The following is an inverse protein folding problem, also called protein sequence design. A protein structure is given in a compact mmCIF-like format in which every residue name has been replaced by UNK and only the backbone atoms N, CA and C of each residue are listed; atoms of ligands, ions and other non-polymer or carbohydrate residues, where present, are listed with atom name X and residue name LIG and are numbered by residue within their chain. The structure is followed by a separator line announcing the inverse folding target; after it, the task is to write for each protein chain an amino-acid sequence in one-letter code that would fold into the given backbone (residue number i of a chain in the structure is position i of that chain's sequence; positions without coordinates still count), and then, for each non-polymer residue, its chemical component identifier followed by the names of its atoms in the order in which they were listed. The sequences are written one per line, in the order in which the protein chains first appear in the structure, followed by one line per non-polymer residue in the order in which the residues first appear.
data_IF_697243069184
#
_entry.id   IF_697243069184
#
_cell.length_a   1.000
_cell.length_b   1.000
_cell.length_c   1.000
_cell.angle_alpha   90.00
_cell.angle_beta   90.00
_cell.angle_gamma   90.00
#
_symmetry.space_group_name_H-M   'P 1'
#
loop_
_entity.id
_entity.type
_entity.pdbx_description
1 polymer ?
#
# COMPACT_ATOMS: atom_id res chain seq x y z
N UNK A 1 11.43 -28.43 -13.79
CA UNK A 1 12.78 -27.67 -14.08
C UNK A 1 12.54 -27.09 -12.62
N UNK A 2 13.79 -27.15 -11.66
CA UNK A 2 14.17 -26.67 -10.10
C UNK A 2 13.77 -24.91 -10.12
N UNK A 3 12.37 -24.51 -9.68
CA UNK A 3 12.82 -23.10 -9.81
C UNK A 3 13.18 -22.95 -7.83
N UNK A 4 14.36 -22.49 -7.66
CA UNK A 4 14.96 -22.22 -6.52
C UNK A 4 13.80 -21.13 -5.74
N UNK A 5 13.55 -21.24 -4.45
CA UNK A 5 13.29 -20.57 -3.65
C UNK A 5 14.22 -20.17 -2.55
N UNK A 6 13.89 -18.94 -2.32
CA UNK A 6 14.84 -18.29 -1.22
C UNK A 6 13.89 -18.19 -0.21
N UNK A 7 14.26 -18.59 0.93
CA UNK A 7 12.65 -17.93 2.08
C UNK A 7 13.88 -17.75 3.47
N UNK A 8 13.48 -16.14 3.60
CA UNK A 8 14.74 -15.55 4.41
C UNK A 8 13.95 -15.07 5.77
N UNK A 9 13.73 -15.52 6.98
CA UNK A 9 12.73 -14.97 7.99
C UNK A 9 13.07 -13.64 8.39
N UNK A 10 12.49 -12.40 8.67
CA UNK A 10 13.29 -11.43 9.53
C UNK A 10 12.31 -11.45 10.72
N UNK A 11 13.49 -11.44 11.29
CA UNK A 11 13.04 -11.40 12.86
C UNK A 11 12.53 -10.43 13.98
N UNK A 12 13.10 -9.28 13.17
CA UNK A 12 12.56 -7.90 13.64
C UNK A 12 10.81 -7.47 13.68
N UNK A 13 11.09 -7.71 12.38
CA UNK A 13 9.65 -7.55 11.95
C UNK A 13 8.49 -9.22 11.87
N UNK A 14 8.91 -9.74 12.34
CA UNK A 14 8.31 -11.17 12.20
C UNK A 14 7.31 -11.40 10.64
N UNK A 15 8.29 -11.41 9.78
CA UNK A 15 7.76 -11.94 8.40
C UNK A 15 8.65 -12.71 7.60
N UNK A 16 8.53 -12.78 6.51
CA UNK A 16 9.25 -13.86 5.85
C UNK A 16 9.49 -13.13 4.81
N UNK A 17 10.84 -12.90 3.60
CA UNK A 17 10.88 -13.00 2.71
C UNK A 17 11.15 -14.13 1.28
N UNK A 18 10.41 -14.41 1.03
CA UNK A 18 10.65 -15.41 -0.41
C UNK A 18 10.84 -14.56 -2.07
N UNK A 19 11.93 -14.70 -2.40
CA UNK A 19 12.73 -14.59 -3.50
C UNK A 19 12.53 -16.05 -4.51
N UNK A 20 11.59 -15.97 -5.64
CA UNK A 20 10.74 -16.41 -6.57
C UNK A 20 11.03 -16.49 -7.57
N UNK A 21 11.57 -17.54 -8.75
CA UNK A 21 11.37 -16.98 -10.32
C UNK A 21 10.81 -17.48 -11.08
N UNK A 22 9.51 -16.63 -11.67
CA UNK A 22 8.42 -16.94 -12.35
C UNK A 22 8.92 -16.77 -13.88
N UNK A 23 7.71 -17.52 -14.71
CA UNK A 23 7.72 -16.65 -15.94
C UNK A 23 6.81 -15.78 -15.90
N UNK A 24 6.96 -14.47 -17.08
CA UNK A 24 6.55 -13.16 -17.25
C UNK A 24 4.88 -13.72 -17.27
N UNK A 25 4.33 -14.99 -17.96
CA UNK A 25 2.58 -14.85 -18.48
C UNK A 25 2.19 -15.86 -16.48
N UNK A 26 3.17 -16.09 -16.52
CA UNK A 26 2.79 -16.62 -14.60
C UNK A 26 2.00 -15.43 -13.53
N UNK A 27 3.47 -14.52 -13.71
CA UNK A 27 3.93 -13.34 -12.81
C UNK A 27 2.21 -12.15 -13.07
N UNK A 28 2.03 -11.90 -14.37
CA UNK A 28 1.17 -10.99 -14.97
C UNK A 28 -0.41 -11.56 -14.40
N UNK A 29 -0.32 -12.83 -14.82
CA UNK A 29 -1.93 -13.53 -14.36
C UNK A 29 -2.32 -13.19 -12.90
N UNK A 30 -1.24 -13.73 -12.23
CA UNK A 30 -1.28 -13.20 -11.22
C UNK A 30 -1.60 -11.83 -10.39
N UNK A 31 -0.72 -11.07 -10.66
CA UNK A 31 -1.03 -9.93 -10.88
C UNK A 31 -2.42 -9.20 -11.33
N UNK A 32 -2.83 -9.35 -12.73
CA UNK A 32 -4.13 -9.09 -13.01
C UNK A 32 -5.32 -9.59 -12.25
N UNK A 33 -5.31 -10.52 -11.51
CA UNK A 33 -6.53 -11.48 -10.68
C UNK A 33 -6.72 -10.14 -9.68
N UNK A 34 -5.11 -9.82 -9.27
CA UNK A 34 -5.55 -9.17 -7.87
C UNK A 34 -5.68 -7.65 -7.98
N UNK A 35 -5.61 -7.11 -9.14
CA UNK A 35 -6.03 -5.40 -9.02
C UNK A 35 -7.30 -5.35 -10.42
N UNK A 36 -7.93 -6.59 -10.52
CA UNK A 36 -9.46 -6.71 -11.60
C UNK A 36 -10.05 -5.83 -10.69
N UNK A 37 -10.42 -6.30 -9.32
CA UNK A 37 -11.40 -5.32 -8.42
C UNK A 37 -11.01 -3.83 -8.32
N UNK A 38 -9.59 -3.63 -8.55
CA UNK A 38 -9.15 -2.19 -8.45
C UNK A 38 -9.52 -1.49 -10.00
N UNK A 39 -10.45 -1.70 -10.48
CA UNK A 39 -10.11 -0.93 -12.06
C UNK A 39 -9.17 -2.04 -13.05
N UNK A 40 -8.10 -3.01 -13.18
CA UNK A 40 -7.17 -3.76 -13.34
C UNK A 40 -5.81 -2.59 -13.46
N UNK A 41 -4.59 -3.24 -14.02
CA UNK A 41 -3.20 -2.66 -14.07
C UNK A 41 -3.12 -1.40 -14.55
N UNK A 42 -4.86 -0.49 -15.13
CA UNK A 42 -4.55 0.25 -15.90
C UNK A 42 -5.19 1.44 -14.32
N UNK A 43 -6.04 0.62 -13.81
CA UNK A 43 -6.85 1.75 -12.25
C UNK A 43 -5.71 2.06 -11.21
N UNK A 44 -4.59 1.58 -11.27
CA UNK A 44 -3.61 1.87 -10.22
C UNK A 44 -2.95 3.50 -10.33
N UNK A 45 -2.37 3.54 -11.63
CA UNK A 45 -2.27 5.19 -12.32
C UNK A 45 -2.34 5.20 -13.46
N UNK A 46 -2.60 6.38 -13.38
CA UNK A 46 -2.28 7.36 -14.70
C UNK A 46 -0.67 7.43 -15.05
N UNK A 47 -0.39 6.96 -16.05
CA UNK A 47 1.28 6.68 -16.25
C UNK A 47 1.64 8.34 -16.18
N UNK A 48 3.44 8.23 -15.64
CA UNK A 48 3.81 9.50 -16.03
C UNK A 48 4.14 10.60 -16.93
N UNK A 49 3.35 11.17 -16.88
CA UNK A 49 3.33 11.84 -18.09
C UNK A 49 4.68 13.34 -18.50
N UNK A 50 5.65 12.97 -17.91
CA UNK A 50 6.77 13.84 -18.30
C UNK A 50 7.43 12.81 -19.39
N UNK A 51 8.25 14.33 -20.23
CA UNK A 51 8.92 13.59 -21.05
C UNK A 51 9.99 12.64 -20.80
N UNK A 52 10.58 12.95 -19.10
CA UNK A 52 11.62 12.47 -19.10
C UNK A 52 11.38 11.05 -18.48
N UNK A 53 10.24 10.38 -18.00
CA UNK A 53 9.59 9.36 -17.56
C UNK A 53 8.89 8.71 -18.89
N UNK A 54 8.67 9.24 -19.96
CA UNK A 54 8.15 8.58 -21.23
C UNK A 54 9.29 8.00 -21.57
N UNK A 55 10.43 8.81 -21.97
CA UNK A 55 11.58 8.14 -22.35
C UNK A 55 12.33 7.27 -21.58
N UNK A 56 12.42 7.04 -20.54
CA UNK A 56 12.83 6.08 -19.04
C UNK A 56 12.25 4.71 -19.47
N UNK A 57 10.59 4.96 -19.92
CA UNK A 57 9.69 3.73 -19.90
C UNK A 57 9.65 2.96 -21.35
N UNK A 58 9.85 4.31 -22.51
CA UNK A 58 10.39 3.66 -23.61
C UNK A 58 11.62 2.83 -23.61
N UNK A 59 12.53 2.97 -22.96
CA UNK A 59 13.64 2.52 -23.36
C UNK A 59 13.88 1.29 -22.61
N UNK A 60 12.89 1.38 -21.19
CA UNK A 60 12.94 -0.09 -20.31
C UNK A 60 12.19 -1.17 -21.27
N UNK A 61 11.02 -0.84 -22.05
CA UNK A 61 10.56 -1.58 -23.14
C UNK A 61 11.73 -2.20 -24.05
N UNK A 62 12.23 -1.40 -24.51
CA UNK A 62 13.33 -1.78 -25.61
C UNK A 62 14.22 -2.25 -25.39
N UNK A 63 14.55 -2.47 -23.96
CA UNK A 63 15.63 -3.23 -23.41
C UNK A 63 15.46 -4.61 -22.72
N UNK A 64 13.89 -4.59 -22.02
CA UNK A 64 13.03 -6.08 -22.06
C UNK A 64 13.23 -6.64 -23.58
N UNK A 65 12.53 -6.33 -24.45
CA UNK A 65 12.43 -6.67 -25.77
C UNK A 65 13.77 -7.39 -26.29
N UNK A 66 14.90 -7.26 -26.03
CA UNK A 66 16.11 -7.40 -25.88
C UNK A 66 16.25 -8.28 -25.23
N UNK A 67 15.95 -8.83 -24.14
CA UNK A 67 16.02 -9.86 -23.39
C UNK A 67 17.06 -9.06 -21.79
N UNK A 68 16.58 -7.73 -21.92
CA UNK A 68 17.40 -7.43 -20.26
C UNK A 68 16.41 -8.09 -19.32
N UNK A 69 16.62 -8.26 -18.71
CA UNK A 69 16.23 -8.83 -16.56
C UNK A 69 16.07 -7.43 -16.08
N UNK A 70 15.05 -7.39 -15.66
CA UNK A 70 14.88 -6.32 -14.45
C UNK A 70 14.96 -6.75 -13.05
N UNK A 71 15.06 -5.71 -11.95
CA UNK A 71 15.91 -6.13 -10.73
C UNK A 71 14.24 -6.60 -10.15
N UNK A 72 14.58 -7.22 -9.19
CA UNK A 72 13.08 -8.05 -8.69
C UNK A 72 12.01 -7.24 -8.27
N UNK A 73 10.57 -7.49 -8.69
CA UNK A 73 9.82 -7.01 -8.19
C UNK A 73 9.21 -7.48 -6.88
N UNK A 74 8.65 -6.68 -6.30
CA UNK A 74 8.52 -6.79 -5.05
C UNK A 74 6.75 -7.07 -4.59
N UNK A 75 6.46 -7.65 -3.68
CA UNK A 75 5.03 -7.97 -3.37
C UNK A 75 4.65 -8.25 -1.96
N UNK A 76 4.17 -7.75 -1.35
CA UNK A 76 2.95 -7.44 -0.03
C UNK A 76 2.28 -9.02 0.07
N UNK A 77 2.20 -9.61 0.81
CA UNK A 77 1.28 -10.69 1.18
C UNK A 77 0.63 -10.59 2.38
N UNK A 78 -0.07 -10.69 2.89
CA UNK A 78 -0.70 -10.43 3.99
C UNK A 78 -1.73 -12.32 3.94
N UNK A 79 -1.59 -12.92 5.52
CA UNK A 79 -1.81 -13.92 5.65
C UNK A 79 -2.06 -14.12 6.88
N UNK A 80 -2.83 -15.65 7.24
CA UNK A 80 -3.07 -15.97 8.80
C UNK A 80 -1.62 -15.62 9.70
N UNK A 81 -1.65 -15.64 10.66
CA UNK A 81 -0.72 -16.06 11.65
C UNK A 81 -0.90 -17.70 11.70
N UNK A 82 -1.30 -18.74 11.70
CA UNK A 82 -1.10 -19.96 11.39
C UNK A 82 -0.57 -20.57 10.33
N UNK A 83 -0.62 -19.95 8.83
CA UNK A 83 -0.16 -19.99 7.91
C UNK A 83 1.33 -19.14 7.76
N UNK A 84 1.68 -18.10 8.31
CA UNK A 84 2.92 -17.48 8.49
C UNK A 84 3.83 -18.64 8.99
N UNK A 85 3.41 -19.08 10.42
CA UNK A 85 4.14 -20.57 11.18
C UNK A 85 4.83 -21.37 10.43
N UNK A 86 4.20 -21.48 8.96
CA UNK A 86 4.91 -22.78 8.35
C UNK A 86 5.33 -22.22 7.00
N UNK A 87 5.52 -21.21 6.89
CA UNK A 87 6.09 -20.63 5.39
C UNK A 87 7.72 -20.93 5.63
N UNK A 88 8.35 -21.41 6.49
CA UNK A 88 9.44 -21.93 6.08
C UNK A 88 10.05 -22.82 5.63
N UNK A 89 8.95 -24.13 5.89
CA UNK A 89 8.86 -25.55 5.06
C UNK A 89 7.87 -25.79 3.86
N UNK A 90 7.34 -24.97 3.07
CA UNK A 90 6.70 -25.08 1.85
C UNK A 90 7.63 -25.06 0.62
N UNK A 91 7.26 -25.95 -0.45
CA UNK A 91 7.58 -25.98 -1.39
C UNK A 91 7.15 -24.49 -2.22
N UNK A 92 7.74 -24.31 -3.60
CA UNK A 92 7.34 -23.20 -4.30
C UNK A 92 5.88 -23.48 -4.79
N UNK A 93 5.47 -24.60 -4.92
CA UNK A 93 3.93 -24.78 -5.65
C UNK A 93 2.83 -24.50 -4.12
N UNK A 94 3.15 -25.39 -2.96
CA UNK A 94 2.67 -24.72 -2.00
C UNK A 94 2.71 -23.36 -1.37
N UNK A 95 3.53 -22.62 -1.75
CA UNK A 95 3.60 -21.08 -1.08
C UNK A 95 2.79 -20.45 -2.47
N UNK A 96 3.13 -20.67 -3.25
CA UNK A 96 2.30 -20.22 -4.15
C UNK A 96 1.01 -20.52 -4.07
N UNK A 97 0.14 -21.18 -4.35
CA UNK A 97 -1.27 -21.62 -3.43
C UNK A 97 -1.34 -20.79 -2.51
N UNK A 98 -0.46 -20.24 -1.48
CA UNK A 98 -1.11 -19.39 -0.22
C UNK A 98 -1.28 -18.52 -0.98
N UNK A 99 -0.42 -17.71 -1.97
CA UNK A 99 -0.27 -16.52 -1.94
C UNK A 99 -1.53 -16.29 -3.14
N UNK A 100 -2.04 -17.01 -3.57
CA UNK A 100 -2.45 -17.15 -4.67
C UNK A 100 -3.81 -17.10 -4.06
N UNK A 101 -4.34 -17.32 -2.82
CA UNK A 101 -5.48 -17.59 -2.52
C UNK A 101 -6.10 -15.85 -2.05
N UNK A 102 -7.12 -16.36 -3.10
CA UNK A 102 -8.27 -15.03 -3.17
C UNK A 102 -8.52 -14.41 -1.66
N UNK A 103 -8.71 -14.64 -0.34
CA UNK A 103 -9.21 -14.21 1.05
C UNK A 103 -7.55 -13.69 1.55
N UNK A 104 -6.23 -13.61 0.85
CA UNK A 104 -5.13 -13.49 0.73
C UNK A 104 -4.80 -11.74 0.12
N UNK A 105 -4.00 -10.90 1.29
CA UNK A 105 -4.28 -9.85 0.82
C UNK A 105 -2.91 -9.49 -0.39
N UNK A 106 -3.07 -9.16 -1.36
CA UNK A 106 -1.68 -8.85 -2.27
C UNK A 106 -1.34 -7.74 -2.84
N UNK A 107 -0.42 -6.91 -2.57
CA UNK A 107 -0.13 -5.47 -2.65
C UNK A 107 1.52 -5.38 -3.54
N UNK A 108 1.56 -4.81 -4.69
CA UNK A 108 2.66 -4.28 -5.24
C UNK A 108 3.36 -3.55 -4.02
N UNK A 109 4.46 -3.93 -3.47
CA UNK A 109 5.46 -2.87 -2.45
C UNK A 109 6.36 -1.69 -3.41
N UNK A 110 7.15 -2.76 -4.42
CA UNK A 110 7.72 -1.69 -5.81
C UNK A 110 7.75 -2.99 -6.60
N UNK A 111 7.95 -1.91 -7.78
CA UNK A 111 7.63 -2.73 -9.11
C UNK A 111 6.58 -2.28 -10.34
N UNK A 112 5.84 -1.44 -9.79
CA UNK A 112 4.98 -0.85 -10.58
C UNK A 112 5.14 -0.38 -11.59
N UNK A 113 6.10 -0.09 -12.71
CA UNK A 113 6.68 0.75 -13.32
C UNK A 113 7.33 -0.54 -13.98
N UNK A 114 8.11 -1.74 -13.48
CA UNK A 114 8.25 -2.77 -14.30
C UNK A 114 7.20 -3.75 -14.53
N UNK A 115 6.11 -4.05 -13.82
CA UNK A 115 4.31 -4.54 -14.34
C UNK A 115 4.14 -4.02 -15.69
N UNK A 116 4.08 -2.40 -15.33
CA UNK A 116 3.75 -2.47 -16.56
C UNK A 116 4.28 -2.45 -18.00
N UNK A 117 5.28 -2.07 -17.65
CA UNK A 117 6.29 -2.29 -19.14
C UNK A 117 6.22 -3.67 -19.88
N UNK A 118 6.72 -4.53 -18.50
CA UNK A 118 6.21 -6.40 -18.69
C UNK A 118 5.09 -6.16 -19.57
N UNK A 119 4.12 -6.09 -19.13
CA UNK A 119 2.56 -6.29 -19.63
C UNK A 119 2.47 -5.49 -20.88
N UNK A 120 3.21 -4.43 -21.79
CA UNK A 120 2.70 -3.72 -23.02
C UNK A 120 4.00 -4.17 -23.16
N UNK A 121 5.11 -4.95 -23.19
CA UNK A 121 6.35 -5.78 -24.36
C UNK A 121 5.16 -7.16 -24.08
N UNK A 122 4.60 -7.37 -23.63
CA UNK A 122 3.62 -8.80 -23.72
C UNK A 122 3.01 -9.10 -24.96
N UNK A 123 2.08 -7.43 -25.01
CA UNK A 123 1.51 -7.38 -26.23
C UNK A 123 2.06 -7.37 -27.30
N UNK A 124 3.01 -6.96 -27.60
CA UNK A 124 3.62 -6.59 -28.44
C UNK A 124 4.50 -7.77 -29.09
N UNK A 125 5.25 -8.50 -28.13
CA UNK A 125 6.30 -9.14 -28.56
C UNK A 125 6.14 -10.62 -27.14
N UNK A 126 6.15 -11.75 -27.96
CA UNK A 126 5.87 -12.74 -26.80
C UNK A 126 7.43 -13.14 -26.28
N UNK A 127 7.02 -12.51 -24.57
CA UNK A 127 7.81 -12.72 -23.40
C UNK A 127 7.35 -13.81 -22.72
N UNK A 128 6.29 -14.22 -22.78
CA UNK A 128 5.23 -15.17 -22.02
C UNK A 128 6.74 -16.09 -21.05
N UNK A 129 7.28 -16.72 -21.66
CA UNK A 129 8.65 -17.74 -21.11
C UNK A 129 9.58 -17.31 -20.58
N UNK A 130 9.75 -15.59 -20.59
CA UNK A 130 10.67 -14.77 -20.28
C UNK A 130 11.03 -15.50 -18.62
N UNK A 131 11.90 -14.79 -17.93
CA UNK A 131 11.97 -15.64 -16.41
C UNK A 131 12.06 -13.73 -16.27
N UNK A 132 11.20 -14.00 -15.00
CA UNK A 132 10.83 -12.73 -13.66
C UNK A 132 10.98 -12.94 -12.18
N UNK A 133 12.13 -11.94 -11.83
CA UNK A 133 12.36 -12.19 -10.15
C UNK A 133 11.00 -11.41 -9.38
N UNK A 134 10.58 -12.28 -8.47
CA UNK A 134 9.54 -11.83 -7.44
C UNK A 134 10.16 -12.28 -5.99
N UNK A 135 10.13 -11.34 -5.30
CA UNK A 135 9.79 -10.80 -3.78
C UNK A 135 9.00 -11.11 -3.04
N UNK A 136 8.41 -11.94 -2.22
CA UNK A 136 7.24 -11.96 -1.82
C UNK A 136 7.31 -11.56 -0.01
N UNK A 137 7.36 -10.72 0.36
CA UNK A 137 7.16 -10.32 1.87
C UNK A 137 6.20 -10.32 2.41
N UNK A 138 6.23 -11.37 3.20
CA UNK A 138 4.52 -12.14 3.85
C UNK A 138 4.57 -12.37 5.44
N UNK A 139 3.40 -11.83 5.57
CA UNK A 139 3.38 -11.70 7.07
C UNK A 139 1.63 -11.74 7.72
N UNK A 140 1.51 -11.65 8.72
CA UNK A 140 0.43 -11.58 9.66
C UNK A 140 -0.29 -10.51 9.78
N UNK A 141 0.02 -9.25 9.92
CA UNK A 141 0.36 -7.68 10.27
C UNK A 141 0.67 -7.12 8.88
N UNK A 142 0.14 -5.56 8.80
CA UNK A 142 0.16 -5.29 7.68
C UNK A 142 1.49 -3.83 8.12
N UNK A 143 1.85 -3.51 9.19
CA UNK A 143 2.76 -2.84 10.13
C UNK A 143 4.34 -3.62 9.44
N UNK A 144 4.29 -4.89 9.30
CA UNK A 144 5.61 -5.87 9.33
C UNK A 144 5.98 -4.94 7.92
N UNK A 145 4.91 -5.25 6.72
CA UNK A 145 5.08 -4.63 5.72
C UNK A 145 5.45 -3.07 5.12
N UNK A 146 4.55 -2.58 5.83
CA UNK A 146 5.32 -0.87 6.04
C UNK A 146 6.84 -0.35 6.04
N UNK A 147 7.21 -0.80 7.43
CA UNK A 147 8.62 -0.80 7.70
C UNK A 147 9.78 -0.89 5.85
N UNK A 148 9.02 -2.02 4.94
CA UNK A 148 9.92 -1.94 4.16
C UNK A 148 9.26 -1.11 2.94
N UNK A 149 8.09 -1.06 2.66
CA UNK A 149 7.78 0.01 1.71
C UNK A 149 7.99 1.43 1.90
N UNK A 150 8.77 1.46 3.22
CA UNK A 150 8.96 2.79 3.57
C UNK A 150 10.42 3.43 3.58
N UNK A 151 11.10 2.13 4.41
CA UNK A 151 12.23 2.27 4.70
C UNK A 151 13.28 1.77 3.52
N UNK A 152 13.25 0.62 2.63
CA UNK A 152 13.84 0.32 1.98
C UNK A 152 13.65 0.78 0.69
N UNK A 153 12.49 1.70 0.24
CA UNK A 153 12.21 2.38 -0.71
C UNK A 153 13.00 3.66 -0.25
N UNK A 154 13.62 4.59 0.58
CA UNK A 154 14.19 5.91 0.70
C UNK A 154 15.71 5.79 -0.16
N UNK A 155 15.73 5.59 -0.59
CA UNK A 155 16.94 6.44 -1.72
C UNK A 155 16.17 6.48 -3.52
N UNK A 156 15.61 5.70 -3.84
CA UNK A 156 14.67 6.74 -5.14
C UNK A 156 13.59 7.59 -5.10
N UNK A 157 13.93 8.83 -5.06
CA UNK A 157 12.63 9.89 -4.87
C UNK A 157 11.34 9.87 -5.85
N UNK A 158 10.21 10.42 -5.35
CA UNK A 158 9.32 9.55 -4.39
C UNK A 158 7.93 9.47 -5.36
N UNK A 159 7.57 8.54 -5.03
CA UNK A 159 5.85 8.38 -4.72
C UNK A 159 5.18 9.71 -3.84
N UNK A 160 4.55 10.19 -4.30
CA UNK A 160 3.27 11.50 -3.41
C UNK A 160 3.73 10.10 -1.82
N UNK A 161 4.73 10.52 -0.85
CA UNK A 161 4.16 9.54 0.32
C UNK A 161 2.53 9.27 0.69
N UNK A 162 2.10 10.40 0.49
CA UNK A 162 -0.13 10.27 0.55
C UNK A 162 -0.48 8.94 0.05
N UNK A 163 0.03 8.63 -1.43
CA UNK A 163 -0.52 7.96 -1.99
C UNK A 163 0.05 6.35 -1.02
N UNK A 164 1.45 6.08 -1.14
CA UNK A 164 2.11 5.03 -0.30
C UNK A 164 1.74 4.70 0.82
N UNK A 165 1.27 5.74 2.12
CA UNK A 165 0.48 5.60 3.13
C UNK A 165 -1.18 5.13 3.24
N UNK A 166 -1.90 5.87 2.12
CA UNK A 166 -3.20 5.15 1.54
C UNK A 166 -3.65 4.02 1.25
N UNK A 167 -2.56 3.07 0.33
CA UNK A 167 -2.38 1.83 -0.32
C UNK A 167 -2.18 0.92 1.17
N UNK A 168 -1.52 1.34 1.97
CA UNK A 168 -1.36 0.51 3.24
C UNK A 168 -2.46 0.46 3.69
N UNK A 169 -3.12 1.18 4.22
CA UNK A 169 -3.83 1.54 5.48
C UNK A 169 -5.40 1.55 4.71
N UNK A 170 -5.67 0.91 3.50
CA UNK A 170 -7.03 0.84 2.75
C UNK A 170 -7.83 -0.05 3.28
N UNK A 171 -7.20 -1.36 4.27
CA UNK A 171 -8.13 -1.89 5.25
C UNK A 171 -8.53 -1.17 5.77
N UNK A 172 -7.45 -0.36 6.76
CA UNK A 172 -8.53 0.08 8.29
C UNK A 172 -9.28 1.34 7.20
N UNK A 173 -8.79 2.12 6.21
CA UNK A 173 -10.19 3.02 6.32
C UNK A 173 -10.97 2.49 5.89
N UNK A 174 -11.28 0.78 5.11
CA UNK A 174 -12.48 0.74 5.26
C UNK A 174 -13.58 0.28 5.89
N UNK A 175 -12.59 -0.44 6.81
CA UNK A 175 -13.37 -0.59 8.22
C UNK A 175 -13.46 0.44 9.19
N UNK A 176 -13.14 1.46 9.39
CA UNK A 176 -13.82 2.75 9.40
C UNK A 176 -14.30 3.24 9.06
N UNK A 177 -14.93 3.26 7.55
CA UNK A 177 -15.98 3.94 6.99
C UNK A 177 -16.91 2.74 7.49
N UNK A 178 -16.91 1.56 7.19
CA UNK A 178 -18.18 0.59 7.48
C UNK A 178 -18.29 0.46 9.19
N UNK A 179 -17.64 1.03 9.62
CA UNK A 179 -18.27 1.55 11.58
C UNK A 179 -19.09 2.73 11.68
N UNK A 180 -18.42 3.83 10.40
CA UNK A 180 -18.97 4.96 10.83
C UNK A 180 -19.51 5.29 9.46
N UNK A 181 -20.47 5.15 8.69
CA UNK A 181 -20.74 5.23 7.40
C UNK A 181 -21.07 6.59 6.69
N UNK A 182 -21.28 7.65 7.76
CA UNK A 182 -21.64 8.96 7.64
C UNK A 182 -20.08 10.13 7.78
N UNK A 183 -19.35 9.22 7.94
CA UNK A 183 -18.07 9.68 7.10
C UNK A 183 -17.57 9.34 5.94
N UNK A 184 -17.05 10.79 5.22
CA UNK A 184 -16.60 10.30 4.23
C UNK A 184 -15.24 10.47 4.00
N UNK A 185 -15.03 9.94 3.18
CA UNK A 185 -13.15 9.99 2.91
C UNK A 185 -12.38 10.04 1.86
N UNK A 186 -12.01 11.55 1.80
CA UNK A 186 -11.69 11.84 0.13
C UNK A 186 -10.25 10.62 0.00
N UNK A 187 -9.77 10.11 -0.85
CA UNK A 187 -9.06 9.62 -1.44
C UNK A 187 -7.50 10.64 -1.94
N UNK A 188 -6.34 10.27 -2.44
CA UNK A 188 -5.78 11.34 -3.11
C UNK A 188 -6.54 11.39 -4.64
N UNK A 189 -6.52 10.78 -5.38
CA UNK A 189 -7.00 10.70 -6.57
C UNK A 189 -8.35 11.75 -6.76
N UNK A 190 -9.71 11.96 -4.93
CA UNK A 190 -10.75 12.53 -5.55
C UNK A 190 -10.34 14.28 -5.30
N UNK A 191 -10.63 14.85 -6.30
CA UNK A 191 -10.93 16.15 -6.45
C UNK A 191 -11.49 17.06 -5.38
N UNK A 192 -12.41 16.12 -4.75
CA UNK A 192 -12.93 16.88 -3.56
C UNK A 192 -12.75 17.46 -2.57
N UNK A 193 -13.01 18.77 -2.06
CA UNK A 193 -12.45 19.99 -1.21
C UNK A 193 -13.39 19.57 0.22
N UNK A 194 -13.44 19.38 1.20
CA UNK A 194 -14.25 19.94 2.67
C UNK A 194 -15.36 20.52 2.10
N UNK A 195 -16.52 20.48 1.72
CA UNK A 195 -17.49 21.51 2.20
C UNK A 195 -18.66 21.22 2.96
N UNK A 196 -18.76 20.16 3.78
CA UNK A 196 -19.35 19.63 4.59
C UNK A 196 -19.09 19.36 5.90
N UNK A 197 -19.29 19.18 6.68
CA UNK A 197 -18.75 18.42 7.96
C UNK A 197 -18.58 16.86 8.19
N UNK A 198 -18.14 16.04 8.69
CA UNK A 198 -17.63 14.90 8.73
C UNK A 198 -17.05 14.46 7.36
N UNK A 199 -16.31 15.09 6.08
CA UNK A 199 -15.26 14.96 5.42
C UNK A 199 -13.81 14.64 5.70
N UNK A 200 -12.81 13.80 5.62
CA UNK A 200 -11.82 13.56 5.96
C UNK A 200 -10.89 13.79 4.54
N UNK A 201 -9.87 13.82 4.52
CA UNK A 201 -8.87 13.32 3.37
C UNK A 201 -7.92 12.07 4.56
N UNK A 202 -7.75 11.36 3.30
CA UNK A 202 -7.53 9.65 3.77
C UNK A 202 -5.72 10.06 4.04
N UNK A 203 -5.04 10.43 3.84
CA UNK A 203 -4.07 10.90 4.02
C UNK A 203 -3.77 11.80 5.58
N UNK A 204 -4.42 12.22 6.01
CA UNK A 204 -4.98 13.32 7.11
C UNK A 204 -5.57 12.17 8.38
N UNK A 205 -6.80 11.43 7.98
CA UNK A 205 -6.89 10.34 8.87
C UNK A 205 -5.60 9.50 9.37
N UNK A 206 -5.37 9.13 8.20
CA UNK A 206 -3.61 8.24 8.63
C UNK A 206 -2.87 8.92 9.00
N UNK A 207 -2.40 10.12 8.96
CA UNK A 207 -1.66 10.93 9.88
C UNK A 207 -2.16 10.99 11.31
N UNK A 208 -3.04 11.43 11.22
CA UNK A 208 -3.50 11.31 12.94
C UNK A 208 -3.41 9.68 13.44
N UNK A 209 -3.68 8.55 12.91
CA UNK A 209 -3.42 7.52 13.08
C UNK A 209 -1.78 7.29 13.65
N UNK A 210 -1.10 7.85 12.76
CA UNK A 210 0.28 7.52 13.14
C UNK A 210 0.78 8.49 14.12
N UNK A 211 -0.03 9.91 14.71
CA UNK A 211 0.49 10.36 15.40
C UNK A 211 -0.19 10.15 17.13
N UNK A 212 -1.37 9.10 16.83
CA UNK A 212 -1.93 8.31 18.23
C UNK A 212 -1.61 7.19 18.46
N UNK A 213 -0.64 6.71 17.34
CA UNK A 213 0.33 5.36 17.31
C UNK A 213 1.16 5.77 18.29
N UNK A 214 2.20 6.73 17.54
CA UNK A 214 3.18 7.41 18.56
C UNK A 214 3.36 8.06 19.95
N UNK A 215 1.62 8.32 20.03
CA UNK A 215 1.55 9.00 21.27
C UNK A 215 2.44 10.52 21.78
N UNK A 216 2.51 11.31 19.90
CA UNK A 216 3.00 12.50 20.27
C UNK A 216 2.01 13.47 19.56
N UNK A 217 1.77 15.01 19.74
CA UNK A 217 1.30 15.88 19.04
C UNK A 217 1.66 16.11 17.26
N UNK A 218 2.63 15.49 16.63
CA UNK A 218 3.11 15.40 15.29
C UNK A 218 4.23 14.50 14.79
N UNK A 219 3.73 14.02 13.75
CA UNK A 219 4.61 12.86 13.15
C UNK A 219 5.32 13.91 12.10
N UNK A 220 6.33 14.15 11.90
CA UNK A 220 7.42 14.05 10.42
C UNK A 220 7.12 13.09 9.55
N UNK A 221 5.97 12.96 8.56
CA UNK A 221 5.45 11.88 7.76
C UNK A 221 6.88 12.06 6.47
N UNK A 222 7.23 13.27 5.93
CA UNK A 222 8.19 13.39 4.72
C UNK A 222 9.77 12.69 4.80
N UNK A 223 9.98 12.62 6.33
CA UNK A 223 11.53 12.66 6.29
C UNK A 223 11.32 11.58 7.71
N UNK A 224 10.65 10.75 8.17
CA UNK A 224 10.70 10.33 9.52
C UNK A 224 9.58 8.75 9.97
N UNK A 225 8.70 8.61 8.66
CA UNK A 225 7.77 7.64 8.46
C UNK A 225 8.61 6.54 8.89
N UNK A 226 9.71 6.10 8.37
CA UNK A 226 10.18 5.03 8.36
C UNK A 226 10.50 4.64 10.01
N UNK A 227 11.08 5.95 10.56
CA UNK A 227 11.78 6.16 12.26
C UNK A 227 10.44 5.57 13.35
N UNK A 228 9.20 6.86 12.94
CA UNK A 228 7.66 6.24 13.94
C UNK A 228 7.63 5.02 13.49
N UNK A 229 7.26 4.28 12.35
CA UNK A 229 6.95 2.82 12.33
C UNK A 229 7.62 1.68 13.23
N UNK A 230 9.12 2.16 13.12
CA UNK A 230 10.16 1.20 13.68
C UNK A 230 10.41 1.85 15.84
N UNK A 231 9.52 2.69 15.57
CA UNK A 231 9.27 2.94 17.34
C UNK A 231 9.14 1.63 18.10
N UNK A 232 9.44 1.52 19.35
CA UNK A 232 8.78 0.84 20.40
C UNK A 232 7.45 1.38 20.63
N UNK A 233 7.25 2.36 20.84
CA UNK A 233 5.95 2.28 21.35
C UNK A 233 5.08 2.41 20.33
N UNK A 234 5.03 2.84 19.14
CA UNK A 234 4.56 2.81 18.37
C UNK A 234 4.31 1.31 17.64
N UNK A 235 5.05 0.27 17.71
CA UNK A 235 4.36 -0.76 17.93
C UNK A 235 4.09 -1.68 18.65
N UNK A 236 4.04 -1.35 19.91
CA UNK A 236 3.76 -1.51 21.38
C UNK A 236 2.12 -0.87 21.70
N UNK A 237 2.02 0.24 20.98
CA UNK A 237 0.70 0.58 20.96
C UNK A 237 -0.16 -0.58 19.87
N UNK A 238 0.35 -0.35 18.62
CA UNK A 238 -0.77 -0.66 17.21
C UNK A 238 -0.83 -2.43 17.90
N UNK A 239 0.06 -2.81 18.57
CA UNK A 239 0.14 -4.11 19.10
C UNK A 239 -0.88 -4.63 19.84
N UNK A 240 -1.41 -3.51 20.52
CA UNK A 240 -2.67 -3.86 21.33
C UNK A 240 -3.94 -3.92 20.59
N UNK A 241 -4.72 -5.47 20.50
CA UNK A 241 -5.67 -6.05 19.65
C UNK A 241 -6.72 -4.46 19.70
N UNK A 242 -7.05 -3.68 20.74
CA UNK A 242 -8.06 -2.81 20.87
C UNK A 242 -7.28 -1.32 20.06
N UNK A 243 -6.42 -0.76 19.37
CA UNK A 243 -5.97 0.29 18.89
C UNK A 243 -6.39 0.75 18.37
N UNK A 244 -6.65 -0.12 17.05
CA UNK A 244 -7.40 0.40 16.02
C UNK A 244 -8.60 0.79 16.13
N UNK A 245 -9.45 -0.04 17.00
CA UNK A 245 -11.01 0.19 17.57
C UNK A 245 -10.91 1.63 18.17
N UNK A 246 -10.08 2.07 18.88
CA UNK A 246 -10.17 3.00 20.23
C UNK A 246 -9.67 4.17 18.83
N UNK A 247 -8.66 4.27 17.94
CA UNK A 247 -8.79 5.28 17.11
C UNK A 247 -9.69 5.59 16.32
N UNK A 248 -10.30 4.21 15.95
CA UNK A 248 -11.89 4.95 15.04
C UNK A 248 -12.83 5.37 15.72
N UNK A 249 -13.10 4.74 17.63
CA UNK A 249 -13.95 5.89 18.34
C UNK A 249 -13.55 7.32 18.53
N UNK A 250 -12.12 7.30 18.14
CA UNK A 250 -12.09 8.78 18.63
C UNK A 250 -12.02 9.83 17.12
N UNK A 251 -11.97 9.10 15.85
CA UNK A 251 -12.12 9.34 14.88
C UNK A 251 -13.69 9.81 14.55
N UNK A 252 -14.52 8.66 15.29
CA UNK A 252 -16.04 9.21 15.67
C UNK A 252 -16.84 10.23 16.67
N UNK A 253 -15.96 10.59 17.48
CA UNK A 253 -16.20 11.66 18.32
C UNK A 253 -15.70 12.62 17.41
N UNK A 254 -14.32 12.46 16.79
CA UNK A 254 -14.10 13.86 16.09
C UNK A 254 -15.04 14.52 14.61
N UNK A 255 -15.85 13.58 14.41
CA UNK A 255 -16.95 13.45 13.07
C UNK A 255 -18.19 14.22 13.67
N UNK A 256 -18.47 13.75 14.73
CA UNK A 256 -19.83 14.05 16.07
C UNK A 256 -19.54 15.88 16.45
N UNK A 257 -18.07 15.96 16.84
CA UNK A 257 -18.32 17.22 17.05
C UNK A 257 -17.90 18.58 15.61
N UNK A 258 -17.19 17.57 15.01
CA UNK A 258 -17.40 18.39 13.62
C UNK A 258 -18.54 19.01 13.14
N UNK A 259 -19.44 17.98 13.10
CA UNK A 259 -21.13 18.18 12.78
C UNK A 259 -21.82 19.06 13.46
N UNK A 260 -21.51 19.13 15.00
CA UNK A 260 -21.62 20.45 15.90
C UNK A 260 -21.29 21.34 15.53
N UNK A 261 -20.20 21.92 15.14
CA UNK A 261 -19.77 23.18 14.90
C UNK A 261 -20.23 22.95 13.93
N UNK A 262 -20.04 22.78 12.71
CA UNK A 262 -20.74 23.14 11.45
C UNK A 262 -21.85 23.55 10.98
N UNK A 263 -22.96 23.24 12.35
CA UNK A 263 -24.64 23.87 12.40
C UNK A 263 -24.27 25.05 13.32
N UNK A 264 -23.46 25.45 13.53
CA UNK A 264 -23.38 26.80 14.24
C UNK A 264 -23.49 28.15 13.19
N UNK A 265 -24.52 28.41 13.49
CA UNK A 265 -24.91 29.96 12.55
C UNK A 265 -24.62 30.89 13.52
N UNK A 266 -23.85 32.33 13.22
CA UNK A 266 -23.55 33.44 13.66
C UNK A 266 -24.66 34.01 14.27
N UNK A 267 -25.26 34.14 15.24
CA UNK A 267 -27.11 35.08 15.46
C UNK A 267 -26.31 36.90 14.96
N UNK A 268 -24.80 37.09 14.95
CA UNK A 268 -24.79 38.53 14.32
C UNK A 268 -23.61 38.76 12.83
N UNK A 269 -24.31 38.72 12.24
CA UNK A 269 -23.31 38.84 11.13
C UNK A 269 -23.20 40.49 10.84
N UNK A 270 -22.09 40.60 11.73
CA UNK A 270 -20.85 41.76 11.59
C UNK A 270 -19.37 41.18 11.18
N UNK A 271 -19.61 41.30 9.96
CA UNK A 271 -17.95 40.45 9.65
C UNK A 271 -18.21 40.77 8.37
N UNK A 272 -16.59 41.19 7.82
CA UNK A 272 -16.31 41.80 6.04
C UNK A 272 -16.16 41.14 5.42
N UNK A 273 -16.96 39.73 5.14
CA UNK A 273 -17.22 39.11 3.89
C UNK A 273 -18.32 38.92 3.77
N UNK A 274 -18.85 39.47 2.98
CA UNK A 274 -20.42 39.65 2.18
C UNK A 274 -19.85 38.56 0.67
N UNK A 275 -20.82 37.84 0.53
CA UNK A 275 -20.67 36.72 -0.73
C UNK A 275 -19.93 37.77 -2.32
#
# INVERSE_FOLDING_TARGET
MTTNIDIIKDTRANCYSAMIQLNVAEYLEMVEKVFKEKGGLEGQRDTLKTTTAIRIRKRMIEDLEKGAILPPIVLGVIISEKELSTIDKLDINELLNIIRNPENSISIIDGMQRTTALSEVEKETDISANKVRVEFWIASKVNSLIYRMLVLNTGQIPWNLRRQIETVFQANLKELKNKFPDIEIFKVDDQGKRINARQYHADKVIELFLVFGARKEKVDLKERLADEFTRQDFIESVANPNFTNIFYEVIGYLADFDKVISAYKNTEEEGYFKE
#
